data_IF_249842931186
#
_entry.id   IF_249842931186
#
_cell.length_a   1.000
_cell.length_b   1.000
_cell.length_c   1.000
_cell.angle_alpha   90.00
_cell.angle_beta   90.00
_cell.angle_gamma   90.00
#
_symmetry.space_group_name_H-M   'P 1'
#
loop_
_entity.id
_entity.type
_entity.pdbx_description
1 polymer ?
#
# COMPACT_ATOMS: atom_id res chain seq x y z
N UNK A 1 -3.18 -0.86 -19.72
CA UNK A 1 -2.23 0.49 -18.73
C UNK A 1 -1.00 -0.31 -18.55
N UNK A 2 -0.29 0.11 -18.42
CA UNK A 2 0.74 -0.04 -17.70
C UNK A 2 1.62 1.53 -16.67
N UNK A 3 1.73 0.80 -15.60
CA UNK A 3 2.59 1.40 -14.50
C UNK A 3 3.38 1.21 -13.70
N UNK A 4 4.99 1.82 -13.38
CA UNK A 4 5.48 1.66 -12.62
C UNK A 4 5.68 2.06 -11.35
N UNK A 5 5.97 0.99 -10.27
CA UNK A 5 5.83 1.62 -9.09
C UNK A 5 7.08 1.38 -8.30
N UNK A 6 7.82 2.56 -7.44
CA UNK A 6 8.89 2.60 -7.09
C UNK A 6 8.95 3.05 -5.58
N UNK A 7 9.63 2.68 -4.56
CA UNK A 7 9.57 3.03 -3.21
C UNK A 7 11.11 3.67 -3.28
N UNK A 8 10.96 4.97 -2.79
CA UNK A 8 11.90 6.00 -2.01
C UNK A 8 12.47 5.76 -0.89
N UNK A 9 13.66 6.37 -0.39
CA UNK A 9 14.40 5.95 0.86
C UNK A 9 13.36 6.57 2.22
N UNK A 10 12.77 7.82 1.10
CA UNK A 10 12.06 8.44 2.57
C UNK A 10 10.93 7.90 2.42
N UNK A 11 10.21 6.38 2.07
CA UNK A 11 9.40 5.91 2.50
C UNK A 11 8.02 6.58 1.30
N UNK A 12 8.37 7.59 0.10
CA UNK A 12 7.35 8.02 -0.67
C UNK A 12 7.22 6.67 -1.92
N UNK A 13 6.38 6.48 -2.17
CA UNK A 13 5.83 6.01 -3.18
C UNK A 13 5.79 6.72 -4.88
N UNK A 14 6.27 6.41 -5.33
CA UNK A 14 6.19 6.83 -6.82
C UNK A 14 5.68 6.24 -8.12
N UNK A 15 4.61 6.79 -8.42
CA UNK A 15 3.88 5.68 -9.64
C UNK A 15 4.21 6.50 -11.14
N UNK A 16 4.53 6.30 -12.32
CA UNK A 16 4.87 6.24 -13.19
C UNK A 16 4.10 5.91 -14.34
N UNK A 17 3.26 6.46 -15.03
CA UNK A 17 2.26 6.47 -16.01
C UNK A 17 0.59 6.09 -15.64
N UNK A 18 0.42 6.45 -14.85
CA UNK A 18 -0.65 5.84 -13.70
C UNK A 18 -1.95 7.60 -14.21
N UNK A 19 -1.43 8.19 -14.26
CA UNK A 19 -2.07 9.67 -15.18
C UNK A 19 -2.26 9.23 -16.32
N UNK A 20 -3.49 9.17 -16.84
CA UNK A 20 -4.07 8.64 -18.05
C UNK A 20 -3.94 9.80 -19.18
N UNK A 21 -4.28 10.73 -18.80
CA UNK A 21 -4.23 12.29 -19.44
C UNK A 21 -2.58 13.31 -19.32
N UNK A 22 -1.65 12.43 -18.19
CA UNK A 22 -0.56 13.13 -17.76
C UNK A 22 0.42 12.12 -17.97
N UNK A 23 1.06 11.21 -18.76
CA UNK A 23 1.38 9.62 -18.05
C UNK A 23 3.08 10.41 -18.06
N UNK A 24 3.21 11.45 -18.49
CA UNK A 24 5.02 11.91 -18.68
C UNK A 24 5.00 12.79 -16.77
N UNK A 25 3.69 12.57 -15.98
CA UNK A 25 3.76 13.46 -14.55
C UNK A 25 4.08 12.32 -13.60
N UNK A 26 4.96 12.06 -12.74
CA UNK A 26 4.87 11.18 -11.94
C UNK A 26 4.06 11.39 -10.54
N UNK A 27 3.24 10.74 -10.35
CA UNK A 27 2.62 10.49 -9.01
C UNK A 27 3.01 10.25 -7.99
N UNK A 28 3.17 10.96 -6.69
CA UNK A 28 3.77 11.08 -5.22
C UNK A 28 2.33 10.43 -4.33
N UNK A 29 2.76 9.29 -4.02
CA UNK A 29 2.33 8.82 -2.89
C UNK A 29 3.29 8.90 -1.61
N UNK A 30 2.39 9.88 -0.61
CA UNK A 30 2.91 9.82 0.71
C UNK A 30 2.08 9.71 1.87
N UNK A 31 0.81 9.28 1.86
CA UNK A 31 -0.43 8.99 2.50
C UNK A 31 -0.25 7.35 3.22
N UNK A 32 -0.40 6.94 3.94
CA UNK A 32 -0.10 5.47 4.76
C UNK A 32 -0.58 4.50 4.04
N UNK A 33 -2.06 5.00 3.79
CA UNK A 33 -2.38 3.78 3.15
C UNK A 33 -2.16 3.39 1.57
N UNK A 34 -1.87 4.41 0.57
CA UNK A 34 -0.99 3.80 -0.75
C UNK A 34 0.40 3.42 -0.68
N UNK A 35 1.09 4.27 0.41
CA UNK A 35 2.13 3.06 1.08
C UNK A 35 2.66 2.03 1.49
N UNK A 36 1.42 1.42 1.77
CA UNK A 36 1.21 0.39 2.45
C UNK A 36 0.51 -0.47 1.44
N UNK A 37 -0.04 0.08 1.08
CA UNK A 37 -0.63 -0.85 -0.31
C UNK A 37 0.30 -1.50 -1.38
N UNK A 38 1.40 -0.33 -1.96
CA UNK A 38 2.75 -0.81 -2.07
C UNK A 38 3.88 -1.81 -1.26
N UNK A 39 3.95 -1.38 -0.15
CA UNK A 39 4.80 -2.53 0.28
C UNK A 39 4.53 -3.95 0.70
N UNK A 40 2.70 -3.71 1.20
CA UNK A 40 2.19 -5.14 1.12
C UNK A 40 2.36 -6.06 -0.22
N UNK A 41 1.64 -5.80 -1.35
CA UNK A 41 2.28 -5.68 -2.80
C UNK A 41 3.39 -6.44 -3.19
N UNK A 42 4.27 -5.34 -2.89
CA UNK A 42 6.14 -5.43 -3.26
C UNK A 42 6.92 -6.57 -2.52
N UNK A 43 6.22 -6.69 -1.17
CA UNK A 43 6.92 -7.54 -0.11
C UNK A 43 6.81 -9.00 -0.97
N UNK A 44 5.74 -9.33 -1.68
CA UNK A 44 5.80 -10.52 -2.29
C UNK A 44 6.50 -11.22 -2.95
N UNK A 45 7.09 -10.06 -3.89
CA UNK A 45 7.81 -9.90 -4.81
C UNK A 45 9.53 -9.85 -4.48
N UNK A 46 10.02 -9.08 -3.11
CA UNK A 46 10.66 -8.65 -2.52
C UNK A 46 10.46 -8.95 -0.72
N UNK A 47 10.88 -10.23 -0.71
CA UNK A 47 10.79 -10.05 1.14
C UNK A 47 11.37 -9.36 1.81
N UNK A 48 12.17 -8.87 1.60
CA UNK A 48 13.06 -7.54 2.14
C UNK A 48 12.05 -6.48 2.62
N UNK A 49 11.11 -6.07 1.83
CA UNK A 49 10.57 -5.07 2.57
C UNK A 49 9.51 -5.47 3.11
N UNK A 50 9.26 -6.08 3.53
CA UNK A 50 8.32 -6.78 4.90
C UNK A 50 8.86 -6.11 5.96
N UNK A 51 9.98 -6.35 6.37
CA UNK A 51 10.43 -5.48 7.50
C UNK A 51 10.29 -4.08 7.52
N UNK A 52 9.70 -3.39 6.43
CA UNK A 52 9.34 -1.92 6.25
C UNK A 52 7.58 -1.74 6.48
N UNK A 53 6.85 -3.47 6.74
CA UNK A 53 5.80 -3.47 6.94
C UNK A 53 5.48 -3.32 8.77
N UNK A 54 4.81 -2.21 9.10
CA UNK A 54 4.82 -2.05 10.95
C UNK A 54 3.69 -3.40 11.10
N UNK A 55 4.48 -3.70 12.39
CA UNK A 55 4.02 -5.01 13.54
C UNK A 55 2.68 -4.48 13.42
N UNK A 56 1.27 -5.16 13.41
CA UNK A 56 0.64 -4.87 14.19
C UNK A 56 0.33 -4.55 15.44
N UNK A 57 0.19 -3.18 15.90
CA UNK A 57 0.30 -2.92 17.43
C UNK A 57 -0.85 -3.53 18.18
N UNK A 58 -0.40 -3.34 19.73
CA UNK A 58 -1.86 -3.61 20.37
C UNK A 58 -2.91 -2.44 20.54
N UNK A 59 -4.10 -3.29 20.76
CA UNK A 59 -5.23 -2.19 20.30
C UNK A 59 -5.64 -1.74 19.19
N UNK A 60 -4.33 -2.45 18.35
CA UNK A 60 -5.23 -2.61 16.57
C UNK A 60 -6.70 -3.64 16.42
N UNK A 61 -7.72 -2.74 15.34
CA UNK A 61 -8.58 -3.03 15.84
C UNK A 61 -8.54 -3.73 13.98
N UNK A 62 -9.59 -4.82 13.78
CA UNK A 62 -9.46 -5.44 12.63
C UNK A 62 -10.54 -4.64 11.43
N UNK A 63 -9.90 -4.96 10.59
CA UNK A 63 -10.42 -3.89 9.10
C UNK A 63 -11.76 -4.37 9.11
N UNK A 64 -12.67 -3.75 8.58
CA UNK A 64 -13.91 -4.78 8.30
C UNK A 64 -13.39 -5.65 6.78
N UNK A 65 -12.52 -5.03 6.15
CA UNK A 65 -12.10 -5.90 4.74
C UNK A 65 -11.65 -6.96 4.78
N UNK A 66 -11.39 -7.38 6.08
CA UNK A 66 -10.71 -8.89 6.71
C UNK A 66 -9.84 -9.38 6.82
N UNK A 67 -8.84 -8.55 5.98
CA UNK A 67 -7.60 -8.70 5.01
C UNK A 67 -8.18 -9.96 3.78
N UNK A 68 -9.77 -9.69 3.46
CA UNK A 68 -10.08 -10.73 2.21
C UNK A 68 -9.06 -10.65 0.85
N UNK A 69 -8.30 -11.66 0.49
CA UNK A 69 -7.22 -11.88 -0.12
C UNK A 69 -8.37 -11.61 -1.66
N UNK A 70 -7.64 -10.02 -2.03
CA UNK A 70 -8.16 -9.05 -2.87
C UNK A 70 -6.74 -9.33 -4.33
N UNK A 71 -5.92 -10.07 -3.66
CA UNK A 71 -4.88 -10.82 -4.66
C UNK A 71 -5.57 -11.60 -5.89
N UNK A 72 -6.67 -11.26 -6.14
CA UNK A 72 -6.86 -12.31 -8.15
C UNK A 72 -6.13 -11.21 -8.81
N UNK A 73 -5.99 -11.32 -9.71
CA UNK A 73 -5.74 -10.34 -11.06
C UNK A 73 -7.36 -9.62 -10.88
N UNK A 74 -7.13 -8.53 -11.36
CA UNK A 74 -8.45 -7.12 -11.42
C UNK A 74 -9.05 -6.90 -9.83
N UNK A 75 -8.45 -6.90 -8.82
CA UNK A 75 -8.80 -6.33 -7.21
C UNK A 75 -8.50 -5.44 -6.67
N UNK A 76 -9.09 -5.16 -6.32
CA UNK A 76 -8.35 -3.37 -5.76
C UNK A 76 -8.20 -3.67 -3.40
N UNK A 77 -6.79 -3.26 -4.06
CA UNK A 77 -6.14 -3.31 -2.70
C UNK A 77 -6.51 -1.85 -1.63
N UNK A 78 -7.28 -2.58 -0.08
CA UNK A 78 -7.95 -1.95 0.63
C UNK A 78 -7.59 -0.36 1.00
N UNK A 79 -8.10 0.15 0.19
CA UNK A 79 -7.89 1.64 0.59
C UNK A 79 -7.83 2.28 2.16
N UNK A 80 -8.17 1.51 3.07
CA UNK A 80 -8.66 1.95 4.45
C UNK A 80 -7.25 1.24 5.51
N UNK A 81 -7.13 0.45 5.24
CA UNK A 81 -5.70 -0.54 6.09
C UNK A 81 -4.74 -0.68 5.19
N UNK A 82 -4.78 -0.31 3.79
CA UNK A 82 -3.63 -0.37 2.91
C UNK A 82 -3.39 -2.26 2.94
N UNK A 83 -4.05 -2.91 2.68
CA UNK A 83 -3.62 -3.98 2.68
C UNK A 83 -2.94 -4.64 3.92
N UNK A 84 -2.98 -3.66 5.13
CA UNK A 84 -2.78 -4.41 6.14
C UNK A 84 -3.62 -5.22 7.01
N UNK A 85 -5.23 -5.51 6.44
CA UNK A 85 -5.55 -6.12 7.34
C UNK A 85 -6.36 -5.88 8.69
N UNK A 86 -5.77 -4.87 9.59
CA UNK A 86 -6.29 -3.98 10.42
C UNK A 86 -6.18 -2.14 10.29
N UNK A 87 -6.71 -1.32 11.26
CA UNK A 87 -6.55 -0.56 11.62
C UNK A 87 -5.57 -0.40 12.71
N UNK A 88 -5.13 1.30 12.52
CA UNK A 88 -3.99 1.82 13.80
C UNK A 88 -5.12 2.00 14.84
N UNK A 89 -4.60 1.98 16.44
CA UNK A 89 -5.34 2.61 17.26
C UNK A 89 -5.99 4.11 17.06
N UNK A 90 -6.88 4.13 17.14
CA UNK A 90 -7.57 5.90 17.38
C UNK A 90 -6.91 6.60 18.76
N UNK A 91 -5.68 7.15 18.72
CA UNK A 91 -5.22 8.15 19.33
C UNK A 91 -6.37 9.42 19.68
N UNK A 92 -7.39 8.67 20.90
CA UNK A 92 -7.99 9.74 21.44
C UNK A 92 -7.11 10.64 22.05
#
# INVERSE_FOLDING_TARGET
MWADYYLRPNGDVVVVGEDYDHPEVDTVYSDRSNVMKLLVWGSKRYPKLGELIPVRPPGAVDCPCRAIPIFAEGKVLCSKCGALGWLAPTVT
#
